data_IF_866524493499
#
_entry.id   IF_866524493499
#
_cell.length_a   1.000
_cell.length_b   1.000
_cell.length_c   1.000
_cell.angle_alpha   90.00
_cell.angle_beta   90.00
_cell.angle_gamma   90.00
#
_symmetry.space_group_name_H-M   'P 1'
#
loop_
_entity.id
_entity.type
_entity.pdbx_description
1 polymer ?
#
# COMPACT_ATOMS: atom_id res chain seq x y z
N UNK A 1 6.50 -16.15 -6.30
CA UNK A 1 6.99 -16.44 -5.22
C UNK A 1 8.24 -15.34 -4.51
N UNK A 2 7.98 -14.83 -3.44
CA UNK A 2 9.06 -13.52 -3.00
C UNK A 2 10.30 -13.13 -2.60
N UNK A 3 10.53 -14.56 -2.61
CA UNK A 3 12.07 -15.00 -2.41
C UNK A 3 12.64 -14.76 -0.76
N UNK A 4 11.80 -14.91 0.30
CA UNK A 4 11.59 -14.32 2.05
C UNK A 4 11.96 -15.84 2.46
N UNK A 5 13.17 -16.39 1.57
CA UNK A 5 13.35 -17.44 2.67
C UNK A 5 14.78 -17.38 2.89
N UNK A 6 15.71 -18.47 3.55
CA UNK A 6 16.81 -18.10 4.43
C UNK A 6 18.11 -18.10 3.27
N UNK A 7 19.12 -17.14 3.86
CA UNK A 7 20.29 -17.21 2.79
C UNK A 7 21.43 -17.28 3.86
N UNK A 8 22.51 -18.38 3.76
CA UNK A 8 23.53 -18.78 4.52
C UNK A 8 24.60 -18.27 3.73
N UNK A 9 25.64 -17.33 4.52
CA UNK A 9 26.49 -16.94 3.85
C UNK A 9 27.62 -17.97 4.55
N UNK A 10 28.74 -19.04 4.08
CA UNK A 10 29.97 -19.44 4.19
C UNK A 10 31.35 -19.25 3.69
N UNK A 11 32.17 -18.77 4.37
CA UNK A 11 33.44 -18.54 3.78
C UNK A 11 32.89 -16.96 2.41
N UNK A 12 32.08 -16.49 2.46
CA UNK A 12 31.73 -15.64 1.51
C UNK A 12 32.77 -14.27 1.48
N UNK A 13 33.33 -13.70 0.59
CA UNK A 13 34.32 -12.73 0.60
C UNK A 13 33.69 -11.77 -0.19
N UNK A 14 34.03 -10.31 0.38
CA UNK A 14 33.28 -9.23 0.12
C UNK A 14 34.29 -8.54 -0.50
N UNK A 15 34.28 -7.60 -1.11
CA UNK A 15 35.58 -6.75 -1.93
C UNK A 15 35.29 -5.49 -1.54
N UNK A 16 36.22 -4.75 -0.94
CA UNK A 16 36.28 -3.56 -0.27
C UNK A 16 35.06 -2.47 -1.23
N UNK A 17 35.18 -2.61 -2.55
CA UNK A 17 34.43 -1.57 -2.73
C UNK A 17 32.97 -1.90 -2.87
N UNK A 18 32.57 -2.89 -2.02
CA UNK A 18 31.33 -3.31 -1.70
C UNK A 18 31.16 -3.12 -0.75
N UNK A 19 31.53 -2.31 0.34
CA UNK A 19 31.57 -2.01 1.16
C UNK A 19 31.07 -0.45 1.63
N UNK A 20 30.33 0.10 1.82
CA UNK A 20 29.29 1.35 1.86
C UNK A 20 29.26 1.90 3.19
N UNK A 21 29.29 3.03 4.16
CA UNK A 21 29.01 3.59 4.95
C UNK A 21 27.53 3.92 4.76
N UNK A 22 26.72 3.51 5.89
CA UNK A 22 25.52 3.66 6.35
C UNK A 22 25.21 4.85 6.03
N UNK A 23 25.86 6.62 6.38
CA UNK A 23 26.22 7.50 6.17
C UNK A 23 25.77 7.88 5.10
N UNK A 24 26.39 6.80 4.14
CA UNK A 24 26.19 7.73 2.70
C UNK A 24 25.15 6.96 1.96
N UNK A 25 24.12 6.57 2.53
CA UNK A 25 22.25 6.19 1.99
C UNK A 25 21.85 7.59 2.00
N UNK A 26 20.79 7.35 1.34
CA UNK A 26 19.72 8.42 0.61
C UNK A 26 18.83 8.38 2.12
N UNK A 27 18.57 9.72 2.77
CA UNK A 27 18.10 9.37 3.84
C UNK A 27 16.54 9.35 4.55
N UNK A 28 15.86 9.52 3.23
CA UNK A 28 14.65 9.37 2.94
C UNK A 28 14.73 7.88 2.55
N UNK A 29 15.77 6.76 3.04
CA UNK A 29 15.47 5.21 2.54
C UNK A 29 14.36 4.13 3.38
N UNK A 30 13.66 4.64 4.69
CA UNK A 30 13.00 4.34 5.04
C UNK A 30 11.42 4.88 4.94
N UNK A 31 11.28 5.80 4.84
CA UNK A 31 9.99 6.14 3.73
C UNK A 31 9.67 5.69 2.52
N UNK A 32 10.98 5.41 1.44
CA UNK A 32 10.73 4.56 0.83
C UNK A 32 10.57 3.10 0.23
N UNK A 33 11.18 2.77 0.96
CA UNK A 33 10.79 1.06 1.41
C UNK A 33 9.49 0.92 1.83
N UNK A 34 9.34 1.95 3.11
CA UNK A 34 7.31 1.76 2.54
C UNK A 34 6.53 2.03 2.03
N UNK A 35 7.29 2.81 1.16
CA UNK A 35 5.98 2.86 -0.12
C UNK A 35 6.00 2.07 -0.78
N UNK A 36 7.24 1.15 -0.83
CA UNK A 36 7.20 -0.17 -1.84
C UNK A 36 5.84 -0.62 -1.57
N UNK A 37 5.51 -1.00 -0.05
CA UNK A 37 4.54 -2.20 0.71
C UNK A 37 3.60 -1.55 0.77
N UNK A 38 3.03 0.40 0.86
CA UNK A 38 1.76 0.89 0.62
C UNK A 38 1.32 0.58 -1.12
N UNK A 39 2.80 1.11 -1.88
CA UNK A 39 1.90 0.54 -2.79
C UNK A 39 1.02 -0.46 -3.40
N UNK A 40 2.18 -1.56 -2.68
CA UNK A 40 1.27 -2.87 -3.28
C UNK A 40 0.02 -2.92 -2.28
N UNK A 41 -0.23 -2.67 -1.22
CA UNK A 41 -1.02 -2.90 -0.57
C UNK A 41 -2.64 -1.87 -1.31
N UNK A 42 -2.10 -0.93 -2.32
CA UNK A 42 -3.19 -0.09 -2.40
C UNK A 42 -3.40 -0.91 -3.97
N UNK A 43 -2.74 -1.41 -4.57
CA UNK A 43 -2.23 -2.77 -5.70
C UNK A 43 -3.67 -3.83 -5.44
N UNK A 44 -3.31 -4.51 -4.19
CA UNK A 44 -4.22 -4.90 -4.21
C UNK A 44 -5.81 -4.85 -3.23
N UNK A 45 -5.65 -3.47 -2.73
CA UNK A 45 -7.08 -2.86 -2.51
C UNK A 45 -7.66 -2.38 -4.39
N UNK A 46 -7.21 -2.23 -4.68
CA UNK A 46 -7.94 -2.27 -6.45
C UNK A 46 -8.21 -3.14 -6.95
N UNK A 47 -7.44 -4.23 -6.81
CA UNK A 47 -8.03 -5.81 -7.38
C UNK A 47 -9.05 -6.48 -6.40
N UNK A 48 -8.94 -5.85 -5.32
CA UNK A 48 -10.13 -6.66 -4.64
C UNK A 48 -11.38 -6.00 -5.13
N UNK A 49 -11.58 -4.59 -4.77
CA UNK A 49 -12.85 -3.86 -5.51
C UNK A 49 -13.12 -4.24 -7.00
N UNK A 50 -12.84 -4.28 -7.85
CA UNK A 50 -12.45 -4.97 -9.32
C UNK A 50 -12.98 -6.32 -9.43
N UNK A 51 -12.45 -7.42 -8.32
CA UNK A 51 -13.03 -8.68 -8.35
C UNK A 51 -14.78 -8.48 -7.58
N UNK A 52 -14.60 -8.06 -6.23
CA UNK A 52 -15.82 -7.67 -5.90
C UNK A 52 -17.10 -7.20 -6.89
N UNK A 53 -16.91 -6.18 -8.09
CA UNK A 53 -17.48 -5.59 -8.65
C UNK A 53 -17.99 -6.55 -9.49
N UNK A 54 -17.22 -7.07 -10.56
CA UNK A 54 -17.27 -8.08 -11.26
C UNK A 54 -17.86 -9.61 -10.58
N UNK A 55 -17.53 -9.70 -9.84
CA UNK A 55 -18.36 -10.95 -9.01
C UNK A 55 -19.75 -10.33 -8.80
N UNK A 56 -20.30 -9.65 -7.95
CA UNK A 56 -21.82 -9.18 -7.65
C UNK A 56 -22.39 -8.80 -9.41
N UNK A 57 -21.45 -8.85 -10.79
CA UNK A 57 -22.27 -8.50 -11.89
C UNK A 57 -22.62 -9.79 -12.22
N UNK A 58 -21.83 -10.55 -12.22
CA UNK A 58 -21.62 -11.79 -13.27
C UNK A 58 -23.05 -12.86 -12.85
N UNK A 59 -22.82 -12.89 -10.80
CA UNK A 59 -23.64 -13.52 -9.89
C UNK A 59 -25.06 -13.67 -10.39
N UNK A 60 -25.57 -14.96 -10.76
CA UNK A 60 -27.25 -15.06 -10.93
C UNK A 60 -28.00 -15.83 -10.14
N UNK A 61 -27.07 -16.17 -8.87
CA UNK A 61 -27.84 -17.13 -8.21
C UNK A 61 -27.93 -16.28 -6.74
N UNK A 62 -29.44 -16.09 -5.72
CA UNK A 62 -30.09 -15.48 -4.69
C UNK A 62 -30.09 -16.37 -3.70
N UNK A 63 -29.82 -16.11 -2.97
CA UNK A 63 -30.72 -16.96 -1.65
C UNK A 63 -32.02 -16.50 -1.85
N UNK A 64 -33.48 -17.64 -1.33
CA UNK A 64 -34.55 -17.82 -1.27
C UNK A 64 -35.10 -16.75 -0.49
N UNK A 65 -34.26 -16.41 0.62
CA UNK A 65 -34.94 -14.75 1.11
C UNK A 65 -34.49 -13.74 1.51
N UNK A 66 -33.00 -13.61 -0.04
CA UNK A 66 -32.79 -12.48 -0.67
C UNK A 66 -33.79 -11.33 -0.65
N UNK A 67 -33.31 -10.14 -0.86
CA UNK A 67 -33.66 -8.58 -0.80
C UNK A 67 -34.29 -8.36 -2.24
N UNK A 68 -33.36 -9.27 -3.33
CA UNK A 68 -33.76 -9.12 -5.19
C UNK A 68 -33.72 -9.89 -6.04
N UNK A 69 -33.97 -10.44 -6.80
CA UNK A 69 -34.14 -11.56 -7.54
C UNK A 69 -32.17 -11.77 -7.77
N UNK A 70 -31.74 -10.99 -7.77
CA UNK A 70 -30.10 -10.67 -8.60
C UNK A 70 -29.42 -10.22 -7.28
N UNK A 71 -27.88 -10.99 -6.89
CA UNK A 71 -27.04 -9.83 -6.45
C UNK A 71 -26.58 -8.35 -6.73
N UNK A 72 -26.87 -8.24 -8.06
CA UNK A 72 -26.53 -7.11 -8.26
C UNK A 72 -27.63 -5.76 -7.47
N UNK A 73 -28.95 -6.34 -7.33
CA UNK A 73 -29.70 -5.09 -7.62
C UNK A 73 -30.37 -5.81 -5.75
N UNK A 74 -29.51 -6.22 -4.47
CA UNK A 74 -29.55 -6.52 -3.47
C UNK A 74 -28.14 -5.54 -2.74
N UNK A 75 -29.73 -3.98 -2.26
CA UNK A 75 -29.19 -3.55 -1.48
C UNK A 75 -27.78 -3.44 -0.29
N UNK A 76 -28.21 -4.60 0.26
CA UNK A 76 -26.91 -5.28 1.48
C UNK A 76 -26.02 -5.84 0.56
N UNK A 77 -25.90 -6.18 -0.64
CA UNK A 77 -25.00 -7.01 -1.29
C UNK A 77 -24.14 -5.48 -1.56
N UNK A 78 -25.25 -4.32 -2.61
CA UNK A 78 -24.60 -3.39 -3.12
C UNK A 78 -23.79 -2.40 -1.64
N UNK A 79 -24.11 -2.23 -0.54
CA UNK A 79 -23.64 -1.68 0.65
C UNK A 79 -22.37 -2.01 1.03
N UNK A 80 -22.02 -3.40 0.88
CA UNK A 80 -20.15 -3.86 0.91
C UNK A 80 -19.55 -4.04 0.00
N UNK A 81 -20.08 -3.86 -1.36
CA UNK A 81 -19.45 -3.23 -2.48
C UNK A 81 -18.59 -1.96 -1.97
N UNK A 82 -19.89 -1.34 -1.86
CA UNK A 82 -19.40 0.38 -1.43
C UNK A 82 -18.62 0.72 -0.37
N UNK A 83 -18.84 -0.32 0.77
CA UNK A 83 -17.65 0.02 1.43
C UNK A 83 -16.36 -0.45 1.45
N UNK A 84 -16.24 -1.31 0.18
CA UNK A 84 -14.69 -2.47 0.16
C UNK A 84 -14.44 -1.35 -0.84
N UNK A 85 -14.92 -0.66 -1.91
CA UNK A 85 -14.50 0.54 -2.74
C UNK A 85 -14.31 2.04 -1.98
N UNK A 86 -14.99 2.58 -1.12
CA UNK A 86 -14.67 3.35 -0.04
C UNK A 86 -12.72 3.20 0.81
N UNK A 87 -12.79 2.49 1.01
CA UNK A 87 -11.85 1.37 2.24
C UNK A 87 -10.25 1.81 0.40
N UNK A 88 -10.53 1.12 -0.43
CA UNK A 88 -9.70 0.72 -1.49
C UNK A 88 -9.15 2.51 -2.24
N UNK A 89 -10.14 3.15 -2.41
CA UNK A 89 -10.06 4.51 -2.60
C UNK A 89 -9.33 5.34 -1.45
N UNK A 90 -9.39 5.55 -0.52
CA UNK A 90 -8.84 6.15 0.84
C UNK A 90 -7.88 5.68 0.96
N UNK A 91 -7.30 4.21 0.94
CA UNK A 91 -6.09 3.72 1.08
C UNK A 91 -5.22 4.15 -0.29
N UNK A 92 -5.77 4.56 -1.54
CA UNK A 92 -5.14 5.05 -2.72
C UNK A 92 -4.21 6.18 -2.03
N UNK A 93 -5.87 7.33 -1.97
CA UNK A 93 -5.59 8.33 -1.26
C UNK A 93 -4.03 8.79 -0.84
N UNK A 94 -4.05 7.95 0.78
CA UNK A 94 -3.26 8.38 1.73
C UNK A 94 -1.64 7.66 0.73
N UNK A 95 -1.86 6.91 0.10
CA UNK A 95 -0.49 6.36 -0.64
C UNK A 95 0.38 7.23 -0.98
N UNK A 96 -0.61 8.04 -2.43
CA UNK A 96 -0.47 8.94 -3.13
C UNK A 96 -0.13 10.17 -2.40
N UNK A 97 -0.43 10.41 -1.18
CA UNK A 97 -0.32 11.51 -0.52
C UNK A 97 1.13 11.23 -0.11
N UNK A 98 1.61 10.12 0.81
CA UNK A 98 2.92 9.59 1.04
C UNK A 98 4.02 10.06 0.08
N UNK A 99 3.40 9.20 -1.39
CA UNK A 99 4.37 9.36 -2.51
C UNK A 99 4.93 10.66 -2.93
N UNK A 100 4.05 11.89 -2.46
CA UNK A 100 4.28 13.15 -3.23
C UNK A 100 5.00 13.61 -1.68
N UNK A 101 5.19 13.78 -0.48
CA UNK A 101 6.02 13.59 0.53
C UNK A 101 7.35 12.83 0.50
N UNK A 102 7.35 11.84 -0.42
CA UNK A 102 8.49 10.64 -0.66
C UNK A 102 9.14 11.49 -1.91
N UNK A 103 8.53 11.95 -3.11
CA UNK A 103 9.15 13.09 -4.11
C UNK A 103 9.48 14.24 -3.58
N UNK A 104 9.11 14.44 -2.32
CA UNK A 104 9.91 16.36 -1.66
C UNK A 104 10.89 16.08 -0.97
N UNK A 105 11.22 14.48 -0.40
CA UNK A 105 12.24 14.57 0.27
C UNK A 105 13.49 14.26 -0.64
N UNK A 106 12.61 13.40 -2.01
CA UNK A 106 13.82 13.27 -2.78
C UNK A 106 14.32 14.54 -3.64
N UNK A 107 13.36 15.20 -4.09
CA UNK A 107 13.63 16.59 -4.82
C UNK A 107 14.84 17.37 -3.47
N UNK A 108 14.17 17.58 -2.39
CA UNK A 108 15.97 18.38 -1.08
C UNK A 108 16.88 17.72 -1.44
N UNK A 109 17.01 16.27 -1.36
CA UNK A 109 18.20 15.88 -0.60
C UNK A 109 19.59 16.12 -1.11
N UNK A 110 19.57 16.59 -2.56
CA UNK A 110 20.84 17.98 -2.89
C UNK A 110 21.08 18.79 -2.49
N UNK A 111 19.74 19.61 -2.01
CA UNK A 111 19.89 21.10 -1.20
C UNK A 111 21.70 21.04 -0.27
N UNK A 112 21.64 22.02 -0.25
CA UNK A 112 22.52 22.76 0.77
C UNK A 112 21.99 23.08 2.17
N UNK A 113 20.32 23.25 2.43
CA UNK A 113 19.97 23.37 3.22
C UNK A 113 19.27 22.13 3.96
N UNK A 114 20.65 21.43 5.30
CA UNK A 114 20.30 20.47 6.35
C UNK A 114 19.01 20.77 6.94
N UNK A 115 18.27 21.72 7.10
CA UNK A 115 17.34 22.01 7.89
C UNK A 115 15.62 21.52 7.18
N UNK A 116 16.12 22.09 5.69
CA UNK A 116 15.02 21.71 4.51
C UNK A 116 15.02 20.17 4.20
N UNK A 117 16.29 19.37 3.90
CA UNK A 117 16.29 18.18 4.05
C UNK A 117 15.40 17.26 5.20
N UNK A 118 16.33 17.78 6.82
CA UNK A 118 15.58 17.23 7.86
C UNK A 118 14.21 17.36 7.89
N UNK A 119 13.55 18.20 7.44
CA UNK A 119 12.06 18.89 7.88
C UNK A 119 11.51 17.88 6.58
N UNK A 120 11.94 17.87 5.16
CA UNK A 120 11.56 16.77 4.01
C UNK A 120 11.08 15.28 4.49
N UNK A 121 12.55 15.13 4.81
CA UNK A 121 12.77 13.54 5.37
C UNK A 121 11.75 13.03 6.38
N UNK A 122 11.59 13.93 7.67
CA UNK A 122 10.39 13.54 8.43
C UNK A 122 8.85 13.53 8.12
N UNK A 123 8.27 14.26 7.28
CA UNK A 123 7.33 14.44 6.53
C UNK A 123 6.97 13.43 6.05
N UNK A 124 7.93 12.84 5.10
CA UNK A 124 8.35 11.70 4.29
C UNK A 124 8.01 10.77 4.90
N UNK A 125 8.38 10.31 6.24
CA UNK A 125 8.04 8.94 7.13
C UNK A 125 6.86 9.83 8.07
N UNK A 126 6.32 10.07 8.41
CA UNK A 126 4.99 10.52 9.06
C UNK A 126 3.98 10.27 8.38
N UNK A 127 3.85 10.58 6.88
CA UNK A 127 2.79 10.70 5.89
C UNK A 127 3.22 8.87 5.55
N UNK A 128 4.27 8.13 5.26
CA UNK A 128 4.15 6.88 5.42
C UNK A 128 3.82 5.96 6.01
N UNK A 129 3.78 6.29 7.19
CA UNK A 129 3.46 5.69 8.57
C UNK A 129 1.94 5.99 8.86
N UNK A 130 1.37 7.09 8.62
CA UNK A 130 -0.03 7.36 8.53
C UNK A 130 -0.91 6.48 7.23
N UNK A 131 -0.37 6.35 6.19
CA UNK A 131 -0.70 5.67 4.97
C UNK A 131 -0.79 4.15 5.63
N UNK A 132 0.64 3.81 6.24
CA UNK A 132 0.53 2.35 6.22
C UNK A 132 -0.36 1.73 7.68
N UNK A 133 -0.81 2.77 8.91
CA UNK A 133 -2.24 2.60 9.61
C UNK A 133 -3.18 2.21 8.79
N UNK A 134 -3.68 2.75 7.58
CA UNK A 134 -4.79 2.97 6.95
C UNK A 134 -4.52 1.37 6.23
N UNK A 135 -3.44 1.40 5.15
CA UNK A 135 -3.34 0.16 4.47
C UNK A 135 -3.59 -0.47 5.08
N UNK A 136 -2.44 -0.55 5.89
CA UNK A 136 -2.42 -2.21 7.16
C UNK A 136 -3.59 -2.92 7.09
N UNK A 137 -4.92 -2.05 7.59
CA UNK A 137 -6.13 -2.50 8.46
C UNK A 137 -7.22 -2.49 7.37
N UNK A 138 -7.35 -1.72 6.50
CA UNK A 138 -8.60 -1.77 5.73
C UNK A 138 -8.69 -2.40 4.26
N UNK A 139 -6.90 -2.74 3.52
CA UNK A 139 -7.22 -3.92 2.99
C UNK A 139 -7.21 -5.17 2.89
N UNK A 140 -6.38 -5.47 4.15
CA UNK A 140 -6.93 -7.25 4.88
C UNK A 140 -8.49 -7.02 5.07
N UNK A 141 -9.49 -5.84 5.25
CA UNK A 141 -10.92 -6.11 5.68
C UNK A 141 -11.49 -6.10 4.47
N UNK A 142 -11.07 -5.40 3.62
CA UNK A 142 -11.73 -5.32 2.40
C UNK A 142 -11.60 -7.18 1.69
N UNK A 143 -10.54 -7.46 2.06
CA UNK A 143 -10.16 -8.74 1.01
C UNK A 143 -11.06 -10.06 2.05
N UNK A 144 -11.14 -9.87 3.33
CA UNK A 144 -12.03 -10.78 3.98
C UNK A 144 -13.45 -10.44 3.68
N UNK A 145 -13.95 -9.32 3.60
CA UNK A 145 -15.59 -9.13 2.72
C UNK A 145 -16.01 -9.51 1.67
N UNK A 146 -14.75 -9.98 0.53
CA UNK A 146 -14.80 -10.26 -0.95
C UNK A 146 -15.10 -12.01 -0.61
N UNK A 147 -14.37 -12.59 0.34
CA UNK A 147 -14.56 -14.07 0.56
C UNK A 147 -15.33 -14.79 1.65
#
# INVERSE_FOLDING_TARGET
MTGSGTTRFTGARVETEHVYDFAQRFRYQTAFYQHVLLATLAGIGLAVERDAAQGVKHRSRMYSHGNAAVPRDDAQVLQVVGQISSWAWATRAAVLQAAESLQQAYVAHVSDDEALIARRNQLAEVEAAQAQVIASDWIPRAATELF
#
